data_IF_110120802283
#
_entry.id   IF_110120802283
#
_cell.length_a   1.000
_cell.length_b   1.000
_cell.length_c   1.000
_cell.angle_alpha   90.00
_cell.angle_beta   90.00
_cell.angle_gamma   90.00
#
_symmetry.space_group_name_H-M   'P 1'
#
loop_
_entity.id
_entity.type
_entity.pdbx_description
1 polymer ?
#
# COMPACT_ATOMS: atom_id res chain seq x y z
N UNK A 1 -22.05 -35.07 51.74
CA UNK A 1 -23.18 -34.54 51.81
C UNK A 1 -23.84 -33.72 50.30
N UNK A 2 -24.84 -34.18 50.92
CA UNK A 2 -25.38 -33.51 49.31
C UNK A 2 -25.04 -33.76 47.74
N UNK A 3 -25.38 -34.91 46.77
CA UNK A 3 -25.92 -34.89 45.69
C UNK A 3 -26.81 -34.58 45.10
N UNK A 4 -26.90 -34.08 43.71
CA UNK A 4 -28.09 -33.95 42.76
C UNK A 4 -27.76 -34.13 41.54
N UNK A 5 -28.41 -35.29 41.12
CA UNK A 5 -28.09 -35.06 39.72
C UNK A 5 -28.95 -35.15 39.13
N UNK A 6 -29.56 -34.43 37.64
CA UNK A 6 -30.23 -35.77 36.46
C UNK A 6 -30.66 -34.27 35.12
N UNK A 7 -30.12 -34.92 34.43
CA UNK A 7 -31.04 -35.37 33.58
C UNK A 7 -31.58 -34.67 32.33
N UNK A 8 -31.91 -34.49 30.37
CA UNK A 8 -32.39 -34.39 29.98
C UNK A 8 -32.34 -33.63 28.53
N UNK A 9 -31.89 -34.69 27.20
CA UNK A 9 -31.66 -34.26 25.62
C UNK A 9 -33.18 -33.88 25.15
N UNK A 10 -33.42 -34.37 24.27
CA UNK A 10 -32.15 -33.33 23.49
C UNK A 10 -33.18 -33.19 21.96
N UNK A 11 -32.84 -32.32 20.75
CA UNK A 11 -33.70 -31.32 19.62
C UNK A 11 -33.00 -31.16 18.40
N UNK A 12 -33.38 -32.04 17.71
CA UNK A 12 -32.11 -32.00 16.06
C UNK A 12 -32.92 -31.50 15.54
N UNK A 13 -32.95 -30.33 14.62
CA UNK A 13 -33.82 -29.86 13.16
C UNK A 13 -32.65 -29.62 12.45
N UNK A 14 -32.11 -30.80 11.35
CA UNK A 14 -31.85 -30.63 9.94
C UNK A 14 -32.97 -29.37 8.91
N UNK A 15 -32.78 -28.45 8.78
CA UNK A 15 -33.10 -27.86 7.04
C UNK A 15 -32.45 -27.91 6.33
N UNK A 16 -31.91 -28.64 5.36
CA UNK A 16 -31.86 -28.91 3.98
C UNK A 16 -32.30 -27.70 3.30
N UNK A 17 -31.79 -26.64 2.60
CA UNK A 17 -32.14 -25.66 1.60
C UNK A 17 -31.55 -25.48 0.71
N UNK A 18 -31.12 -26.83 -0.51
CA UNK A 18 -30.32 -26.40 -1.79
C UNK A 18 -31.58 -25.35 -2.79
N UNK A 19 -30.76 -24.08 -3.02
CA UNK A 19 -31.34 -23.30 -4.22
C UNK A 19 -30.10 -23.22 -5.10
N UNK A 20 -29.55 -23.88 -5.75
CA UNK A 20 -28.76 -23.55 -7.57
C UNK A 20 -29.53 -22.82 -7.74
N UNK A 21 -28.96 -21.44 -8.31
CA UNK A 21 -30.24 -20.81 -9.36
C UNK A 21 -28.82 -19.98 -10.24
N UNK A 22 -28.80 -19.31 -11.32
CA UNK A 22 -28.13 -19.85 -12.15
C UNK A 22 -27.31 -18.74 -12.65
N UNK A 23 -25.95 -19.20 -13.12
CA UNK A 23 -24.79 -18.67 -13.94
C UNK A 23 -25.39 -18.03 -15.10
N UNK A 24 -25.84 -16.47 -15.14
CA UNK A 24 -25.93 -15.70 -16.33
C UNK A 24 -24.34 -15.60 -17.11
N UNK A 25 -24.21 -15.94 -18.24
CA UNK A 25 -22.65 -15.77 -19.25
C UNK A 25 -23.34 -15.69 -20.61
N UNK A 26 -23.75 -14.36 -20.78
CA UNK A 26 -23.91 -13.85 -21.83
C UNK A 26 -23.72 -12.35 -22.23
N UNK A 27 -22.95 -11.54 -22.68
CA UNK A 27 -22.38 -11.32 -24.02
C UNK A 27 -21.88 -9.97 -24.32
N UNK A 28 -20.61 -10.02 -24.74
CA UNK A 28 -19.90 -8.83 -25.92
C UNK A 28 -20.16 -7.69 -26.17
N UNK A 29 -19.71 -6.67 -25.89
CA UNK A 29 -20.21 -4.93 -26.26
C UNK A 29 -18.63 -4.38 -26.48
N UNK A 30 -17.99 -4.82 -27.47
CA UNK A 30 -16.99 -4.59 -28.03
C UNK A 30 -17.25 -3.38 -29.30
N UNK A 31 -17.17 -2.17 -29.12
CA UNK A 31 -17.41 -1.36 -29.77
C UNK A 31 -16.05 0.08 -29.57
N UNK A 32 -15.37 -0.82 -30.44
CA UNK A 32 -14.52 0.70 -30.70
C UNK A 32 -14.56 1.64 -31.11
N UNK A 33 -14.26 2.83 -30.41
CA UNK A 33 -13.63 4.46 -31.17
C UNK A 33 -11.78 4.48 -30.97
N UNK A 34 -11.66 4.69 -31.97
CA UNK A 34 -10.18 4.84 -31.91
C UNK A 34 -10.64 5.95 -32.66
N UNK A 35 -9.41 7.27 -32.68
CA UNK A 35 -9.41 8.55 -33.43
C UNK A 35 -10.34 9.80 -33.31
N UNK A 36 -8.95 11.04 -32.92
CA UNK A 36 -7.77 11.47 -33.26
C UNK A 36 -7.57 12.58 -32.07
N UNK A 37 -6.81 13.15 -32.24
CA UNK A 37 -6.08 14.49 -32.00
C UNK A 37 -6.92 15.21 -31.44
N UNK A 38 -6.62 16.71 -30.67
CA UNK A 38 -6.31 17.58 -30.62
C UNK A 38 -5.55 18.34 -29.27
N UNK A 39 -4.37 18.74 -29.73
CA UNK A 39 -3.81 19.77 -28.99
C UNK A 39 -3.96 21.12 -28.47
N UNK A 40 -4.95 21.12 -27.83
CA UNK A 40 -5.35 22.86 -27.29
C UNK A 40 -4.53 23.35 -26.01
N UNK A 41 -3.15 23.83 -26.23
CA UNK A 41 -2.72 24.87 -25.44
C UNK A 41 -3.82 25.79 -25.54
N UNK A 42 -4.07 26.32 -24.12
CA UNK A 42 -4.08 27.68 -23.43
C UNK A 42 -3.52 28.14 -22.41
N UNK A 43 -2.61 28.92 -22.22
CA UNK A 43 -1.66 30.14 -22.39
C UNK A 43 -2.98 31.34 -22.19
N UNK A 44 -3.12 31.31 -21.03
CA UNK A 44 -3.58 32.45 -20.37
C UNK A 44 -2.54 33.54 -19.45
N UNK A 45 -1.46 34.11 -19.98
CA UNK A 45 -1.91 35.65 -20.22
C UNK A 45 -1.50 36.00 -18.60
N UNK A 46 -0.44 36.14 -18.16
CA UNK A 46 0.23 36.94 -16.88
C UNK A 46 1.16 37.83 -17.64
N UNK A 47 0.89 38.90 -18.30
CA UNK A 47 2.20 39.54 -18.59
C UNK A 47 2.71 40.43 -17.30
N UNK A 48 3.52 41.17 -18.00
CA UNK A 48 4.47 42.31 -17.29
C UNK A 48 6.06 41.79 -16.42
N UNK A 49 6.94 41.93 -16.33
CA UNK A 49 7.44 43.50 -16.92
C UNK A 49 8.76 42.99 -17.17
N UNK A 50 9.32 43.88 -18.31
CA UNK A 50 10.52 44.96 -19.27
C UNK A 50 11.86 44.32 -17.92
N UNK A 51 12.39 43.64 -18.55
CA UNK A 51 14.25 43.50 -18.65
C UNK A 51 15.20 43.18 -19.41
N UNK A 52 16.04 44.34 -20.12
CA UNK A 52 16.68 44.75 -21.02
C UNK A 52 17.28 43.38 -21.72
N UNK A 53 17.45 44.05 -22.95
CA UNK A 53 18.16 43.43 -24.31
C UNK A 53 19.54 43.56 -23.96
N UNK A 54 20.61 42.85 -23.98
CA UNK A 54 21.96 42.60 -24.41
C UNK A 54 22.43 41.49 -25.14
N UNK A 55 22.75 41.83 -26.17
CA UNK A 55 23.01 40.88 -27.17
C UNK A 55 24.43 40.80 -26.91
N UNK A 56 25.02 39.54 -27.21
CA UNK A 56 26.21 38.76 -27.22
C UNK A 56 26.41 37.86 -28.10
N UNK A 57 26.44 38.00 -29.39
CA UNK A 57 26.60 36.35 -30.05
C UNK A 57 28.20 36.40 -29.81
N UNK A 58 29.09 34.63 -29.32
CA UNK A 58 30.07 34.62 -29.28
C UNK A 58 29.72 32.72 -29.74
N UNK A 59 30.47 32.51 -31.04
CA UNK A 59 30.30 31.26 -31.66
C UNK A 59 31.29 30.61 -30.57
N UNK A 60 31.11 29.43 -30.26
CA UNK A 60 32.43 28.72 -29.53
C UNK A 60 31.88 26.95 -29.62
N UNK A 61 32.53 26.68 -30.57
CA UNK A 61 33.02 24.73 -30.75
C UNK A 61 33.31 24.31 -28.96
N UNK A 62 32.19 23.64 -28.22
CA UNK A 62 33.02 23.19 -27.11
C UNK A 62 32.24 22.16 -26.86
N UNK A 63 32.49 20.53 -26.94
CA UNK A 63 32.76 19.64 -25.35
C UNK A 63 31.03 19.08 -25.63
N UNK A 64 31.05 18.08 -25.75
CA UNK A 64 29.91 16.96 -25.23
C UNK A 64 30.19 16.77 -24.25
N UNK A 65 29.00 17.83 -23.14
CA UNK A 65 28.34 17.75 -22.08
C UNK A 65 27.81 16.43 -21.73
N UNK A 66 28.06 15.07 -21.35
CA UNK A 66 27.39 14.16 -20.97
C UNK A 66 26.35 14.63 -19.93
N UNK A 67 24.79 14.13 -20.75
CA UNK A 67 23.55 14.54 -19.90
C UNK A 67 24.17 13.62 -18.50
N UNK A 68 24.07 14.30 -17.22
CA UNK A 68 23.66 13.42 -15.80
C UNK A 68 22.65 12.93 -15.97
N UNK A 69 22.43 11.11 -16.04
CA UNK A 69 20.83 11.11 -15.85
C UNK A 69 20.28 11.73 -14.68
N UNK A 70 19.56 11.98 -15.03
CA UNK A 70 18.14 12.69 -13.87
C UNK A 70 18.03 11.29 -13.45
N UNK A 71 18.65 11.33 -11.93
CA UNK A 71 18.62 9.66 -11.12
C UNK A 71 17.29 10.24 -10.66
N UNK A 72 16.54 9.76 -10.77
CA UNK A 72 15.30 9.07 -10.42
C UNK A 72 15.10 8.82 -8.99
N UNK A 73 14.89 9.12 -7.63
CA UNK A 73 15.38 9.45 -6.43
C UNK A 73 15.45 7.38 -5.93
N UNK A 74 16.74 7.83 -5.76
CA UNK A 74 17.10 5.67 -5.36
C UNK A 74 16.01 5.42 -4.14
N UNK A 75 15.13 4.25 -4.48
CA UNK A 75 14.23 3.83 -3.66
C UNK A 75 14.87 3.99 -2.13
N UNK A 76 14.07 4.78 -1.50
CA UNK A 76 14.66 5.77 -0.11
C UNK A 76 15.58 4.81 1.02
N UNK A 77 16.19 4.06 0.75
CA UNK A 77 16.38 3.32 1.70
C UNK A 77 16.49 3.41 3.23
N UNK A 78 15.33 2.74 4.51
CA UNK A 78 15.90 3.22 5.69
C UNK A 78 14.71 3.45 6.49
N UNK A 79 13.05 2.89 5.22
CA UNK A 79 11.79 2.36 5.91
C UNK A 79 11.81 1.16 6.52
N UNK A 80 12.72 -0.30 5.73
CA UNK A 80 12.55 -1.50 6.44
C UNK A 80 13.55 -1.42 8.18
N UNK A 81 12.51 -2.33 8.43
CA UNK A 81 13.12 -2.62 9.64
C UNK A 81 12.87 -2.47 10.87
N UNK A 82 11.80 -1.23 10.81
CA UNK A 82 11.01 -0.16 11.77
C UNK A 82 9.31 -1.04 11.60
N UNK A 83 8.27 -0.20 12.58
CA UNK A 83 6.94 0.17 12.63
C UNK A 83 6.80 1.02 12.31
N UNK A 84 5.55 1.74 11.54
CA UNK A 84 5.10 3.17 11.11
C UNK A 84 4.01 3.07 11.91
N UNK A 85 3.37 3.92 12.71
CA UNK A 85 2.40 4.60 13.30
C UNK A 85 1.73 5.30 12.63
N UNK A 86 0.38 5.06 11.47
CA UNK A 86 0.07 6.38 10.55
C UNK A 86 -1.01 7.26 11.70
N UNK A 87 -0.33 8.44 11.24
CA UNK A 87 -0.93 9.72 12.22
C UNK A 87 -1.82 10.65 11.49
N UNK A 88 -1.72 10.53 9.99
CA UNK A 88 -2.90 10.97 9.12
C UNK A 88 -2.42 10.18 7.97
N UNK A 89 -4.19 10.36 7.70
CA UNK A 89 -4.37 9.98 5.91
C UNK A 89 -4.56 10.87 5.05
N UNK A 90 -4.15 11.77 3.87
CA UNK A 90 -4.73 12.18 3.03
C UNK A 90 -5.90 11.33 1.81
N UNK A 91 -6.56 12.21 1.71
CA UNK A 91 -7.36 11.02 0.54
C UNK A 91 -7.95 12.68 -0.09
N UNK A 92 -7.46 12.73 -1.69
CA UNK A 92 -7.69 13.73 -2.84
C UNK A 92 -7.60 15.18 -2.19
N UNK A 93 -6.66 15.37 -1.49
CA UNK A 93 -6.42 16.71 -0.46
C UNK A 93 -7.37 17.07 0.79
N UNK A 94 -7.64 16.47 0.95
CA UNK A 94 -8.82 16.17 2.54
C UNK A 94 -7.34 15.23 3.56
N UNK A 95 -7.32 15.76 4.42
CA UNK A 95 -6.40 15.42 5.32
C UNK A 95 -6.95 14.79 6.30
N UNK A 96 -7.05 13.39 7.08
CA UNK A 96 -7.46 13.49 8.06
C UNK A 96 -6.90 12.88 9.42
N UNK A 97 -6.48 13.07 10.55
CA UNK A 97 -5.83 12.72 11.44
C UNK A 97 -6.17 11.47 11.74
N UNK A 98 -5.84 10.32 12.38
CA UNK A 98 -5.70 8.73 12.65
C UNK A 98 -5.20 8.97 14.33
N UNK A 99 -6.20 9.00 15.37
CA UNK A 99 -5.65 8.93 16.58
C UNK A 99 -5.23 7.64 16.82
N UNK A 100 -3.74 7.71 17.88
CA UNK A 100 -3.46 6.49 18.05
C UNK A 100 -4.48 4.75 18.48
N UNK A 101 -5.39 5.51 19.18
CA UNK A 101 -6.55 4.10 19.13
C UNK A 101 -6.67 3.27 18.86
N UNK A 102 -6.74 4.07 17.32
CA UNK A 102 -7.21 2.91 15.88
C UNK A 102 -6.12 2.28 15.08
N UNK A 103 -4.94 2.24 16.39
CA UNK A 103 -3.74 1.16 15.63
C UNK A 103 -3.48 1.13 14.29
N UNK A 104 -3.38 2.17 13.73
CA UNK A 104 -3.18 2.21 11.97
C UNK A 104 -1.45 2.45 12.20
N UNK A 105 -1.01 1.18 10.94
CA UNK A 105 0.35 1.18 10.88
C UNK A 105 0.69 0.05 9.93
N UNK A 106 1.70 0.06 9.49
CA UNK A 106 2.91 -0.60 8.84
C UNK A 106 4.03 -0.91 9.09
N UNK A 107 4.54 -2.10 8.40
CA UNK A 107 5.29 -2.86 9.02
C UNK A 107 5.95 -3.38 7.78
N UNK A 108 7.64 -2.86 7.54
CA UNK A 108 8.34 -3.60 6.97
C UNK A 108 9.60 -4.15 7.48
N UNK A 109 9.93 -5.68 6.98
CA UNK A 109 10.79 -6.23 7.97
C UNK A 109 12.01 -5.98 6.57
N UNK A 110 13.23 -6.21 7.03
CA UNK A 110 14.49 -6.34 5.96
C UNK A 110 14.48 -7.46 5.42
N UNK A 111 13.69 -8.56 5.80
CA UNK A 111 13.80 -9.40 4.29
C UNK A 111 12.38 -9.52 3.28
N UNK A 112 11.56 -8.08 2.98
CA UNK A 112 10.91 -7.78 2.07
C UNK A 112 9.09 -8.63 2.63
N UNK A 113 9.42 -8.92 4.64
CA UNK A 113 8.11 -9.01 4.93
C UNK A 113 7.32 -7.82 4.72
N UNK A 114 5.59 -7.35 4.34
CA UNK A 114 5.15 -6.40 4.48
C UNK A 114 3.81 -6.83 5.61
N UNK A 115 3.87 -5.47 6.72
CA UNK A 115 2.67 -6.04 7.10
C UNK A 115 1.81 -4.35 7.30
N UNK A 116 0.22 -4.79 7.75
CA UNK A 116 -0.59 -3.65 7.62
C UNK A 116 -1.58 -3.69 8.56
N UNK A 117 -1.47 -2.67 9.30
CA UNK A 117 -3.51 -2.67 10.57
C UNK A 117 -4.15 -1.62 9.76
N UNK A 118 -5.23 -1.85 9.31
CA UNK A 118 -6.82 -0.88 9.47
C UNK A 118 -7.38 -0.30 10.48
N UNK A 119 -7.10 -0.95 11.77
CA UNK A 119 -7.88 -0.98 13.24
C UNK A 119 -8.72 -1.64 13.27
N UNK A 120 -9.51 -2.61 12.14
CA UNK A 120 -10.05 -3.87 12.10
C UNK A 120 -9.68 -5.11 12.02
N UNK A 121 -8.22 -5.03 10.98
CA UNK A 121 -8.10 -6.35 10.41
C UNK A 121 -6.12 -6.19 10.21
N UNK A 122 -6.01 -7.01 10.18
CA UNK A 122 -4.62 -7.10 9.64
C UNK A 122 -4.01 -7.85 8.49
N UNK A 123 -3.51 -7.34 8.01
CA UNK A 123 -2.94 -7.19 6.50
C UNK A 123 -1.92 -7.62 6.26
N UNK A 124 -1.24 -8.52 5.17
CA UNK A 124 -0.10 -9.56 5.20
C UNK A 124 0.69 -9.72 4.23
N UNK A 125 1.92 -9.64 3.64
CA UNK A 125 2.30 -10.38 2.92
C UNK A 125 3.93 -9.84 2.07
N UNK A 126 4.34 -9.92 1.05
CA UNK A 126 6.03 -9.50 0.50
C UNK A 126 5.59 -7.94 0.05
N UNK A 127 7.18 -7.63 0.26
CA UNK A 127 7.37 -6.18 -0.57
C UNK A 127 8.32 -6.16 -1.33
N UNK A 128 8.95 -5.77 -2.57
CA UNK A 128 9.83 -5.43 -3.07
C UNK A 128 9.98 -3.77 -3.02
N UNK A 129 10.92 -3.64 -2.79
CA UNK A 129 11.81 -2.19 -2.95
C UNK A 129 11.53 -1.64 -4.74
N UNK A 130 11.11 -0.48 -5.16
CA UNK A 130 11.16 -0.56 -6.94
C UNK A 130 11.01 0.88 -6.85
N UNK A 131 12.26 1.98 -7.65
CA UNK A 131 11.86 3.10 -7.91
C UNK A 131 11.93 4.16 -6.49
N UNK A 132 10.69 4.69 -7.04
CA UNK A 132 10.96 5.57 -5.68
C UNK A 132 9.76 5.14 -4.47
N UNK A 133 9.82 3.66 -4.53
CA UNK A 133 8.92 3.52 -3.11
C UNK A 133 9.42 1.81 -3.43
N UNK A 134 7.62 1.15 -3.40
CA UNK A 134 7.80 -0.42 -2.97
C UNK A 134 6.37 -1.06 -3.84
N UNK A 135 6.41 -2.01 -4.00
CA UNK A 135 5.43 -2.67 -4.62
C UNK A 135 5.14 -4.19 -3.52
N UNK A 136 4.16 -4.45 -3.60
CA UNK A 136 3.60 -5.62 -2.58
C UNK A 136 3.07 -6.61 -3.55
N UNK A 137 2.92 -7.96 -2.64
CA UNK A 137 2.45 -8.90 -3.31
C UNK A 137 1.30 -8.97 -3.06
N UNK A 138 0.12 -9.84 -3.37
CA UNK A 138 -1.00 -9.85 -3.05
C UNK A 138 -1.09 -10.30 -1.63
N UNK A 139 -2.01 -9.60 -0.85
CA UNK A 139 -1.90 -9.74 0.74
C UNK A 139 -3.35 -10.78 0.99
N UNK A 140 -2.67 -11.39 2.35
CA UNK A 140 -3.65 -11.94 3.07
C UNK A 140 -4.35 -11.43 4.34
N UNK A 141 -5.37 -11.23 4.30
CA UNK A 141 -5.87 -10.02 5.63
C UNK A 141 -7.10 -11.47 6.34
N UNK A 142 -6.70 -10.88 7.68
CA UNK A 142 -7.71 -11.02 8.87
C UNK A 142 -9.25 -11.03 8.51
N UNK A 143 -10.34 -12.04 8.45
CA UNK A 143 -11.45 -11.88 8.07
C UNK A 143 -12.61 -10.73 9.54
N UNK A 144 -12.11 -10.20 9.98
CA UNK A 144 -12.47 -9.45 10.59
C UNK A 144 -13.64 -8.34 10.32
N UNK A 145 -15.43 -8.61 10.35
CA UNK A 145 -15.99 -7.42 9.48
C UNK A 145 -16.36 -6.42 11.13
N UNK A 146 -16.31 -5.20 10.11
CA UNK A 146 -16.41 -3.99 10.70
C UNK A 146 -18.32 -3.67 10.20
N UNK A 147 -19.10 -2.97 11.09
CA UNK A 147 -20.29 -2.94 10.91
C UNK A 147 -20.82 -1.18 11.04
N UNK A 148 -20.06 -0.67 11.94
CA UNK A 148 -19.70 0.58 12.48
C UNK A 148 -19.74 1.85 11.19
N UNK A 149 -19.73 3.38 12.01
CA UNK A 149 -19.80 4.21 11.12
C UNK A 149 -18.34 5.27 11.38
N UNK A 150 -17.97 4.36 12.14
CA UNK A 150 -16.63 5.99 12.18
C UNK A 150 -15.76 5.97 11.09
N UNK A 151 -15.69 7.26 10.57
CA UNK A 151 -15.26 7.68 9.44
C UNK A 151 -14.13 7.73 9.45
N UNK A 152 -12.89 7.65 10.23
CA UNK A 152 -12.01 7.18 10.07
C UNK A 152 -11.50 5.70 10.48
N UNK A 153 -12.10 4.75 10.80
CA UNK A 153 -11.91 3.48 10.94
C UNK A 153 -12.06 2.67 9.34
N UNK A 154 -13.72 3.56 8.64
CA UNK A 154 -13.72 3.20 6.89
C UNK A 154 -12.44 3.65 6.20
N UNK A 155 -12.19 4.78 6.23
CA UNK A 155 -10.56 5.34 5.79
C UNK A 155 -9.51 4.51 5.80
N UNK A 156 -9.24 4.24 7.02
CA UNK A 156 -8.37 3.32 7.38
C UNK A 156 -8.43 2.22 6.47
N UNK A 157 -9.94 1.26 6.47
CA UNK A 157 -9.86 0.27 5.42
C UNK A 157 -9.48 0.32 4.27
N UNK A 158 -10.16 1.53 3.66
CA UNK A 158 -9.97 2.18 2.34
C UNK A 158 -8.72 2.25 1.99
N UNK A 159 -7.96 2.81 2.49
CA UNK A 159 -6.68 2.92 2.34
C UNK A 159 -5.59 2.23 2.54
N UNK A 160 -5.99 1.04 3.77
CA UNK A 160 -4.86 -0.17 3.42
C UNK A 160 -5.40 -1.24 2.55
N UNK A 161 -6.43 -1.53 2.14
CA UNK A 161 -6.90 -1.95 1.20
C UNK A 161 -6.27 -2.06 -0.40
N UNK A 162 -5.90 -0.39 -0.66
CA UNK A 162 -5.31 -0.21 -2.15
C UNK A 162 -3.73 -0.85 -1.62
N UNK A 163 -3.14 -1.30 -1.19
CA UNK A 163 -1.76 -1.76 -1.41
C UNK A 163 -2.33 -3.65 -1.74
N UNK A 164 -3.24 -3.96 -1.28
CA UNK A 164 -3.35 -5.37 -2.47
C UNK A 164 -3.26 -5.14 -3.69
N UNK A 165 -2.51 -6.39 -4.26
CA UNK A 165 -2.89 -6.70 -5.74
C UNK A 165 -1.56 -6.19 -6.61
N UNK A 166 -0.54 -5.96 -5.79
CA UNK A 166 0.80 -5.25 -6.16
C UNK A 166 0.90 -4.10 -6.21
N UNK A 167 0.17 -3.02 -6.36
CA UNK A 167 0.04 -1.55 -7.01
C UNK A 167 1.38 -1.07 -6.30
N UNK A 168 1.81 -0.44 -7.13
CA UNK A 168 2.85 0.23 -6.73
C UNK A 168 2.74 1.51 -5.74
N UNK A 169 2.79 1.53 -4.97
CA UNK A 169 3.10 3.04 -3.52
C UNK A 169 5.07 3.52 -3.82
N UNK A 170 4.55 4.77 -3.86
CA UNK A 170 5.56 6.06 -4.18
C UNK A 170 5.99 6.24 -2.11
N UNK A 171 7.24 6.17 -1.99
CA UNK A 171 7.27 6.45 -0.45
C UNK A 171 8.37 7.36 -0.58
N UNK A 172 8.28 8.09 0.57
CA UNK A 172 9.07 9.48 0.86
C UNK A 172 9.32 8.97 2.58
N UNK A 173 11.02 9.08 2.76
CA UNK A 173 11.24 8.94 4.21
C UNK A 173 11.96 10.50 4.46
N UNK A 174 11.37 10.94 5.78
CA UNK A 174 12.12 12.35 6.20
C UNK A 174 12.14 11.49 7.09
N UNK A 175 13.43 11.94 7.97
CA UNK A 175 13.62 11.57 9.26
C UNK A 175 12.71 10.40 10.25
N UNK A 176 12.13 10.76 10.88
CA UNK A 176 11.25 9.37 11.46
C UNK A 176 9.93 9.80 11.26
N UNK A 177 9.10 10.04 10.19
CA UNK A 177 8.18 10.28 9.36
C UNK A 177 8.37 9.82 7.47
N UNK A 178 7.43 8.73 7.84
CA UNK A 178 7.20 7.91 6.12
C UNK A 178 6.06 8.80 5.23
N UNK A 179 5.77 9.11 4.42
CA UNK A 179 5.07 9.38 3.95
C UNK A 179 4.44 8.15 2.80
N UNK A 180 3.87 7.78 2.35
CA UNK A 180 3.48 6.39 1.47
C UNK A 180 2.40 6.67 0.22
N UNK A 181 2.28 7.15 -0.49
CA UNK A 181 1.06 7.56 -1.43
C UNK A 181 1.01 6.30 -2.62
N UNK A 182 -0.37 6.07 -2.48
CA UNK A 182 -0.65 4.37 -2.97
C UNK A 182 -2.26 4.19 -3.46
N UNK A 183 -2.61 3.91 -4.29
CA UNK A 183 -4.36 3.87 -4.85
C UNK A 183 -5.36 5.45 -4.45
N UNK A 184 -4.61 6.48 -4.48
CA UNK A 184 -5.00 7.76 -4.10
C UNK A 184 -4.91 8.44 -2.87
N UNK A 185 -4.85 7.31 -1.73
CA UNK A 185 -4.33 7.79 -0.57
C UNK A 185 -2.80 8.42 -0.38
N UNK A 186 -2.64 9.06 0.67
CA UNK A 186 -1.14 9.58 0.81
C UNK A 186 -1.48 9.13 2.67
N UNK A 187 -0.78 7.97 2.90
CA UNK A 187 -0.37 7.76 4.65
C UNK A 187 0.52 8.61 5.25
N UNK A 188 0.91 9.61 6.43
CA UNK A 188 1.37 10.16 6.65
C UNK A 188 1.69 9.00 8.03
N UNK A 189 3.25 8.92 8.01
CA UNK A 189 3.34 7.69 9.41
C UNK A 189 4.55 7.95 10.28
N UNK A 190 4.54 7.90 11.39
CA UNK A 190 5.54 7.99 12.59
C UNK A 190 6.31 7.12 12.95
N UNK A 191 7.03 6.83 12.69
CA UNK A 191 8.57 5.96 13.14
C UNK A 191 7.65 5.58 14.81
N UNK A 192 7.81 4.19 15.03
CA UNK A 192 7.19 3.86 16.41
C UNK A 192 8.23 2.60 16.75
N UNK A 193 9.48 2.14 16.54
CA UNK A 193 10.30 1.02 16.86
C UNK A 193 10.99 0.24 15.79
N UNK A 194 11.83 -0.32 16.39
CA UNK A 194 12.53 -1.65 15.31
C UNK A 194 11.54 -2.30 15.28
N UNK A 195 11.32 -2.96 14.37
CA UNK A 195 11.04 -5.06 14.20
C UNK A 195 11.51 -5.35 14.06
N UNK A 196 10.99 -6.32 14.79
CA UNK A 196 11.91 -7.70 15.28
C UNK A 196 11.75 -8.42 13.48
N UNK A 197 13.11 -8.86 13.26
CA UNK A 197 13.41 -10.01 12.27
C UNK A 197 12.16 -11.57 12.83
N UNK A 198 11.37 -12.30 12.09
CA UNK A 198 11.07 -13.03 12.01
C UNK A 198 11.93 -14.06 12.32
N UNK A 199 12.04 -15.04 13.32
CA UNK A 199 13.47 -16.11 13.55
C UNK A 199 13.18 -16.73 12.00
N UNK A 200 14.34 -16.85 11.94
CA UNK A 200 15.04 -17.73 10.65
C UNK A 200 14.94 -18.72 10.81
N UNK A 201 14.02 -19.49 9.95
CA UNK A 201 13.73 -20.82 9.57
C UNK A 201 14.93 -21.51 9.03
N UNK A 202 16.14 -22.01 9.98
CA UNK A 202 16.84 -22.63 9.86
C UNK A 202 16.48 -24.34 8.79
N UNK A 203 16.17 -24.79 7.59
CA UNK A 203 15.64 -26.13 7.52
C UNK A 203 16.13 -26.78 7.97
N UNK A 204 15.25 -27.41 8.97
CA UNK A 204 15.97 -28.79 9.53
C UNK A 204 15.90 -30.51 8.92
N UNK A 205 16.86 -30.42 7.56
CA UNK A 205 16.25 -31.26 6.19
C UNK A 205 17.50 -30.86 5.44
N UNK A 206 19.13 -31.22 6.64
CA UNK A 206 20.10 -31.70 5.70
C UNK A 206 20.73 -32.78 6.70
N UNK A 207 20.25 -33.69 6.24
CA UNK A 207 20.78 -35.05 6.96
C UNK A 207 21.98 -35.07 5.67
N UNK A 208 23.51 -35.21 5.97
CA UNK A 208 24.34 -36.01 5.34
C UNK A 208 24.60 -37.19 5.59
N UNK A 209 23.80 -38.23 4.76
CA UNK A 209 23.78 -39.51 4.80
C UNK A 209 24.91 -39.65 4.05
N UNK A 210 26.31 -39.86 4.52
CA UNK A 210 27.64 -40.55 4.31
C UNK A 210 27.42 -41.54 4.56
N UNK A 211 27.69 -42.19 3.08
CA UNK A 211 27.37 -43.43 2.45
C UNK A 211 28.64 -43.95 2.72
N UNK A 212 28.84 -45.23 3.41
CA UNK A 212 29.91 -46.19 3.87
C UNK A 212 29.50 -47.64 2.97
#
# INVERSE_FOLDING_TARGET
MKASALAGQPGSKRSSGNRSSPVRVIGEGNARRRTANETHSQICAGVRCRGALAALAAAGCGTVTGGTPNSAPAAQAGFAGYKWTVTAIDQAGKETTVPDRYGVGLQFTPNGGFGASDSVNYHSGTYRQAGDGFATSSLYTTAMGYSGKDPVVLLAVSAISAFDNGVHAAAALNGDQLTVTVGGYTLIARRDGRQANPPTVIPTGASSSVAG
#
